data_IF_873430154936
#
_entry.id   IF_873430154936
#
_cell.length_a   1.000
_cell.length_b   1.000
_cell.length_c   1.000
_cell.angle_alpha   90.00
_cell.angle_beta   90.00
_cell.angle_gamma   90.00
#
_symmetry.space_group_name_H-M   'P 1'
#
loop_
_entity.id
_entity.type
_entity.pdbx_description
1 polymer ?
#
# COMPACT_ATOMS: atom_id res chain seq x y z
N UNK A 1 -52.48 -13.22 6.19
CA UNK A 1 -51.94 -11.72 5.71
C UNK A 1 -51.57 -10.92 6.65
N UNK A 2 -49.90 -10.66 7.37
CA UNK A 2 -50.03 -9.23 8.65
C UNK A 2 -49.23 -8.58 8.01
N UNK A 3 -49.96 -6.86 7.95
CA UNK A 3 -49.30 -6.24 6.78
C UNK A 3 -48.71 -6.02 8.26
N UNK A 4 -46.87 -6.31 8.15
CA UNK A 4 -45.98 -5.61 9.00
C UNK A 4 -46.13 -3.73 8.31
N UNK A 5 -46.73 -2.95 9.47
CA UNK A 5 -46.32 -1.19 9.04
C UNK A 5 -44.78 -0.67 9.14
N UNK A 6 -44.23 -1.44 8.42
CA UNK A 6 -42.49 -0.45 8.46
C UNK A 6 -42.67 1.21 8.02
N UNK A 7 -42.71 1.46 9.14
CA UNK A 7 -43.11 3.06 9.48
C UNK A 7 -41.63 3.63 8.48
N UNK A 8 -42.10 3.99 7.08
CA UNK A 8 -41.15 4.76 6.34
C UNK A 8 -40.61 6.21 6.96
N UNK A 9 -41.40 6.96 7.57
CA UNK A 9 -40.65 7.86 8.59
C UNK A 9 -39.94 8.06 9.63
N UNK A 10 -39.35 6.54 9.91
CA UNK A 10 -38.34 6.51 10.71
C UNK A 10 -37.30 6.06 10.32
N UNK A 11 -37.43 5.62 8.82
CA UNK A 11 -35.97 4.94 8.00
C UNK A 11 -35.98 6.37 7.71
N UNK A 12 -36.41 7.62 6.68
CA UNK A 12 -35.91 9.00 6.82
C UNK A 12 -35.24 9.53 8.00
N UNK A 13 -35.61 9.12 8.93
CA UNK A 13 -35.21 9.96 10.21
C UNK A 13 -33.81 9.59 11.01
N UNK A 14 -33.54 8.31 10.28
CA UNK A 14 -32.70 7.24 10.67
C UNK A 14 -31.33 7.62 9.36
N UNK A 15 -31.83 7.95 8.18
CA UNK A 15 -31.45 7.95 7.18
C UNK A 15 -30.86 9.32 7.08
N UNK A 16 -31.34 10.39 7.63
CA UNK A 16 -31.06 11.72 7.06
C UNK A 16 -29.79 12.12 9.15
N UNK A 17 -29.94 11.28 10.00
CA UNK A 17 -28.74 11.53 11.12
C UNK A 17 -27.70 10.54 10.66
N UNK A 18 -27.58 9.83 9.97
CA UNK A 18 -26.96 9.44 9.55
C UNK A 18 -25.85 9.63 8.15
N UNK A 19 -26.75 10.63 7.71
CA UNK A 19 -25.95 11.65 6.73
C UNK A 19 -25.17 12.81 7.17
N UNK A 20 -25.52 13.33 8.19
CA UNK A 20 -24.64 14.07 9.03
C UNK A 20 -23.28 13.77 9.98
N UNK A 21 -23.44 12.45 9.94
CA UNK A 21 -21.69 12.63 10.56
C UNK A 21 -20.79 12.40 9.64
N UNK A 22 -20.17 13.41 8.80
CA UNK A 22 -18.90 13.25 8.07
C UNK A 22 -18.28 12.41 8.65
N UNK A 23 -17.30 11.59 7.66
CA UNK A 23 -16.47 10.71 8.41
C UNK A 23 -15.61 11.45 8.71
N UNK A 24 -14.56 10.96 10.23
CA UNK A 24 -13.37 12.18 9.98
C UNK A 24 -12.36 12.09 9.36
N UNK A 25 -12.29 11.28 8.70
CA UNK A 25 -11.35 10.80 7.54
C UNK A 25 -11.52 11.56 6.34
N UNK A 26 -12.90 12.41 5.64
CA UNK A 26 -13.25 13.21 5.23
C UNK A 26 -13.21 14.44 5.26
N UNK A 27 -13.33 14.57 6.70
CA UNK A 27 -12.86 16.32 6.92
C UNK A 27 -11.63 17.01 7.19
N UNK A 28 -10.67 15.38 7.79
CA UNK A 28 -9.21 15.35 7.12
C UNK A 28 -8.85 15.88 5.81
N UNK A 29 -9.16 15.31 4.88
CA UNK A 29 -8.78 15.15 3.43
C UNK A 29 -9.23 16.63 3.06
N UNK A 30 -10.35 17.13 3.20
CA UNK A 30 -11.13 18.30 3.00
C UNK A 30 -10.08 19.72 3.42
N UNK A 31 -9.76 19.18 4.87
CA UNK A 31 -8.91 20.40 5.66
C UNK A 31 -7.51 20.15 4.65
N UNK A 32 -6.76 18.93 4.58
CA UNK A 32 -5.71 19.14 3.69
C UNK A 32 -5.88 19.85 2.25
N UNK A 33 -6.37 19.74 1.72
CA UNK A 33 -6.96 20.26 0.54
C UNK A 33 -7.07 21.66 0.53
N UNK A 34 -8.09 22.05 1.39
CA UNK A 34 -8.32 23.30 1.29
C UNK A 34 -6.57 24.06 2.11
N UNK A 35 -6.18 23.54 2.88
CA UNK A 35 -4.35 24.24 3.29
C UNK A 35 -3.67 24.34 1.72
N UNK A 36 -3.70 22.83 1.29
CA UNK A 36 -2.59 23.11 0.16
C UNK A 36 -2.90 24.01 -0.91
N UNK A 37 -4.38 24.27 -0.95
CA UNK A 37 -4.82 25.46 -2.08
C UNK A 37 -4.90 26.90 -1.42
N UNK A 38 -4.31 26.82 0.05
CA UNK A 38 -4.26 28.32 0.17
C UNK A 38 -3.14 28.77 0.24
N UNK A 39 -2.17 27.51 -0.06
CA UNK A 39 -0.66 27.65 0.12
C UNK A 39 0.00 28.18 -1.72
N UNK A 40 -1.02 27.34 -2.66
CA UNK A 40 -1.07 27.54 -3.96
C UNK A 40 -0.94 28.79 -4.16
N UNK A 41 -2.34 29.51 -3.57
CA UNK A 41 -3.10 30.66 -3.67
C UNK A 41 -1.97 31.98 -3.44
N UNK A 42 -1.69 31.77 -1.80
CA UNK A 42 -0.76 32.44 -1.53
C UNK A 42 0.73 33.07 -2.78
N UNK A 43 1.61 31.55 -2.99
CA UNK A 43 2.60 31.51 -4.00
C UNK A 43 1.69 31.73 -4.89
N UNK A 44 0.68 32.28 -5.80
CA UNK A 44 0.14 32.77 -6.54
C UNK A 44 -0.13 34.13 -6.62
N UNK A 45 -0.15 34.82 -5.61
CA UNK A 45 -0.20 35.91 -5.39
C UNK A 45 1.16 36.68 -5.04
N UNK A 46 2.62 36.08 -5.16
CA UNK A 46 3.68 36.28 -5.18
C UNK A 46 3.73 36.93 -3.90
N UNK A 47 3.22 36.16 -2.44
CA UNK A 47 3.55 36.70 -1.35
C UNK A 47 4.82 36.63 -0.55
N UNK A 48 5.63 37.36 -0.14
CA UNK A 48 6.96 37.64 -0.39
C UNK A 48 7.54 36.10 0.51
N UNK A 49 6.52 35.98 1.65
CA UNK A 49 6.94 34.73 2.74
C UNK A 49 7.16 33.34 1.77
N UNK A 50 6.26 32.83 1.31
CA UNK A 50 5.91 32.00 0.66
C UNK A 50 6.50 31.73 -0.75
N UNK A 51 7.06 32.88 -1.68
CA UNK A 51 7.86 32.43 -2.95
C UNK A 51 9.49 32.53 -2.52
N UNK A 52 9.90 33.42 -1.08
CA UNK A 52 11.03 32.95 -0.50
C UNK A 52 11.36 32.02 0.11
N UNK A 53 10.89 30.93 0.32
CA UNK A 53 10.79 29.53 0.79
C UNK A 53 11.39 28.91 -0.27
N UNK A 54 10.09 29.10 -1.23
CA UNK A 54 10.24 28.28 -2.52
C UNK A 54 11.33 28.68 -3.19
N UNK A 55 11.96 29.71 -3.18
CA UNK A 55 13.17 29.87 -4.12
C UNK A 55 14.49 29.70 -3.37
N UNK A 56 14.15 29.53 -1.84
CA UNK A 56 15.60 28.80 -1.32
C UNK A 56 15.78 27.57 -1.68
N UNK A 57 14.52 26.81 -1.52
CA UNK A 57 14.59 25.37 -2.18
C UNK A 57 14.73 25.09 -4.10
N UNK A 58 14.64 25.98 -4.39
CA UNK A 58 15.05 25.69 -6.20
C UNK A 58 16.05 25.97 -5.72
N UNK A 59 17.04 27.13 -5.53
CA UNK A 59 18.33 26.95 -5.41
C UNK A 59 19.10 25.79 -4.84
N UNK A 60 18.60 24.93 -3.84
CA UNK A 60 18.82 23.81 -3.47
C UNK A 60 19.03 22.83 -4.25
N UNK A 61 17.45 22.86 -5.17
CA UNK A 61 17.32 21.52 -6.24
C UNK A 61 18.50 21.63 -7.61
N UNK A 62 19.02 22.82 -7.74
CA UNK A 62 19.90 23.24 -8.92
C UNK A 62 21.08 22.68 -8.03
N UNK A 63 21.67 22.54 -6.99
CA UNK A 63 22.50 22.23 -6.40
C UNK A 63 22.39 20.92 -5.52
N UNK A 64 22.14 19.96 -5.93
CA UNK A 64 21.71 19.21 -5.50
C UNK A 64 23.51 18.55 -4.72
N UNK A 65 22.90 17.62 -3.43
CA UNK A 65 24.31 16.99 -2.89
C UNK A 65 24.93 16.40 -3.45
N UNK A 66 26.49 16.01 -3.71
CA UNK A 66 27.46 15.22 -4.61
C UNK A 66 27.12 14.05 -4.67
N UNK A 67 26.52 13.36 -3.08
CA UNK A 67 26.06 11.65 -3.33
C UNK A 67 24.92 11.71 -3.76
N UNK A 68 24.14 12.61 -4.20
CA UNK A 68 22.79 12.66 -4.82
C UNK A 68 22.88 12.54 -6.32
N UNK A 69 23.77 13.71 -6.65
CA UNK A 69 24.28 13.66 -8.20
C UNK A 69 24.80 12.10 -8.79
N UNK A 70 24.49 12.60 -10.36
CA UNK A 70 25.03 11.29 -11.22
C UNK A 70 27.05 11.46 -11.26
N UNK A 71 27.66 10.87 -11.14
CA UNK A 71 29.06 11.05 -10.94
C UNK A 71 29.18 11.45 -12.80
N UNK A 72 30.11 12.54 -12.97
CA UNK A 72 30.62 12.83 -14.12
C UNK A 72 31.62 11.73 -14.61
N UNK A 73 32.01 10.75 -14.23
CA UNK A 73 32.62 9.78 -14.89
C UNK A 73 32.45 8.97 -15.88
N UNK A 74 33.10 8.13 -16.37
CA UNK A 74 32.62 7.24 -17.54
C UNK A 74 31.15 6.99 -17.26
N UNK A 75 30.05 6.67 -18.69
CA UNK A 75 28.79 6.22 -18.21
C UNK A 75 28.96 4.58 -17.66
N UNK A 76 29.56 4.19 -17.90
CA UNK A 76 29.91 2.54 -17.52
C UNK A 76 30.35 2.45 -15.59
N UNK A 77 30.63 3.30 -14.92
CA UNK A 77 30.62 3.70 -13.85
C UNK A 77 28.64 3.53 -13.19
N UNK A 78 28.16 3.76 -13.90
CA UNK A 78 26.12 3.85 -13.75
C UNK A 78 26.07 2.56 -13.81
N UNK A 79 26.25 1.84 -14.69
CA UNK A 79 26.55 0.21 -14.66
C UNK A 79 26.80 -0.68 -13.88
N UNK A 80 27.52 -0.36 -12.91
CA UNK A 80 28.33 -0.73 -11.69
C UNK A 80 26.87 -1.44 -10.56
N UNK A 81 26.50 -0.62 -10.14
CA UNK A 81 25.37 -0.94 -9.13
C UNK A 81 24.57 -1.77 -9.13
N UNK A 82 24.05 -1.40 -10.74
CA UNK A 82 23.02 -2.26 -11.13
C UNK A 82 23.22 -3.73 -11.54
N UNK A 83 24.58 -4.23 -12.02
CA UNK A 83 25.21 -5.53 -12.16
C UNK A 83 25.44 -6.09 -10.97
N UNK A 84 25.95 -5.54 -9.84
CA UNK A 84 26.10 -5.79 -8.30
C UNK A 84 24.66 -5.79 -7.99
N UNK A 85 23.40 -5.41 -7.89
CA UNK A 85 22.11 -5.32 -7.06
C UNK A 85 21.75 -6.67 -8.05
N UNK A 86 22.00 -7.05 -9.33
CA UNK A 86 20.89 -7.86 -10.31
C UNK A 86 21.81 -8.98 -9.80
N UNK A 87 23.48 -9.03 -9.66
CA UNK A 87 23.83 -10.43 -9.07
C UNK A 87 23.76 -10.79 -7.73
N UNK A 88 23.79 -10.06 -6.61
CA UNK A 88 23.17 -9.95 -5.59
C UNK A 88 21.50 -10.61 -5.37
N UNK A 89 20.82 -10.47 -6.28
CA UNK A 89 19.29 -10.75 -6.35
C UNK A 89 19.25 -12.38 -6.84
N UNK A 90 19.90 -12.16 -8.21
CA UNK A 90 19.91 -13.86 -8.53
C UNK A 90 21.25 -14.69 -7.82
N UNK A 91 21.74 -14.20 -6.88
CA UNK A 91 22.60 -15.10 -6.07
C UNK A 91 21.72 -15.84 -5.17
N UNK A 92 20.62 -15.19 -4.37
CA UNK A 92 19.58 -14.88 -3.69
C UNK A 92 19.20 -15.37 -3.90
N UNK A 93 18.03 -15.68 -4.95
CA UNK A 93 17.34 -17.12 -5.27
C UNK A 93 18.12 -18.10 -6.08
N UNK A 94 19.18 -18.69 -6.60
CA UNK A 94 19.80 -19.39 -6.38
C UNK A 94 20.20 -20.14 -5.36
N UNK A 95 20.33 -19.74 -4.41
CA UNK A 95 21.02 -20.09 -2.82
C UNK A 95 19.14 -20.34 -2.44
N UNK A 96 18.31 -19.82 -2.91
CA UNK A 96 17.15 -20.42 -1.82
C UNK A 96 16.03 -20.47 -3.00
N UNK A 97 16.21 -22.05 -3.35
CA UNK A 97 15.08 -22.34 -4.74
C UNK A 97 13.64 -22.11 -3.96
N UNK A 98 13.54 -22.76 -2.86
CA UNK A 98 12.43 -21.65 -1.76
C UNK A 98 12.40 -21.26 -1.00
N UNK A 99 11.53 -20.06 -1.22
CA UNK A 99 11.68 -18.68 -0.44
C UNK A 99 11.29 -18.57 0.82
N UNK A 100 12.84 -19.10 1.40
CA UNK A 100 13.23 -18.87 3.25
C UNK A 100 13.17 -17.42 3.58
N UNK A 101 12.45 -16.91 4.81
CA UNK A 101 12.68 -15.62 5.02
C UNK A 101 13.59 -15.17 5.30
N UNK A 102 15.47 -15.42 5.17
CA UNK A 102 16.20 -14.72 4.97
C UNK A 102 16.24 -14.11 3.58
N UNK A 103 15.80 -14.96 2.63
CA UNK A 103 16.02 -14.80 1.01
C UNK A 103 15.18 -13.75 0.46
N UNK A 104 13.94 -13.91 1.09
CA UNK A 104 12.87 -12.83 1.24
C UNK A 104 13.22 -12.00 1.69
N UNK A 105 13.88 -11.38 2.79
CA UNK A 105 14.22 -9.88 3.96
C UNK A 105 15.07 -9.78 2.89
N UNK A 106 16.71 -9.97 2.06
CA UNK A 106 17.40 -9.38 1.63
C UNK A 106 17.12 -8.96 0.14
N UNK A 107 15.87 -9.71 -0.44
CA UNK A 107 15.89 -9.17 -1.63
C UNK A 107 14.56 -7.66 -1.66
N UNK A 108 13.94 -7.65 -0.55
CA UNK A 108 12.97 -6.83 0.05
C UNK A 108 13.93 -5.66 0.71
N UNK A 109 15.04 -5.98 1.24
CA UNK A 109 15.88 -4.66 1.64
C UNK A 109 16.61 -3.99 0.26
N UNK A 110 16.74 -4.81 -0.46
CA UNK A 110 17.54 -4.34 -1.64
C UNK A 110 16.25 -3.47 -2.45
N UNK A 111 15.14 -3.27 -2.30
CA UNK A 111 14.07 -3.23 -3.08
C UNK A 111 13.68 -1.92 -2.22
N UNK A 112 13.88 -1.76 -0.89
CA UNK A 112 13.32 -0.54 -0.07
C UNK A 112 14.81 0.15 -0.35
N UNK A 113 15.65 -0.33 -0.27
CA UNK A 113 16.96 0.53 -0.20
C UNK A 113 17.26 1.46 -1.60
N UNK A 114 16.36 0.85 -2.92
CA UNK A 114 16.25 1.70 -3.53
C UNK A 114 15.19 2.47 -3.89
N UNK A 115 14.28 1.83 -3.52
CA UNK A 115 12.82 3.06 -2.83
C UNK A 115 13.77 4.49 -2.41
N UNK A 116 14.11 4.38 -1.43
CA UNK A 116 14.96 5.55 -0.27
C UNK A 116 15.39 6.11 -1.13
N UNK A 117 16.96 5.11 -2.04
CA UNK A 117 17.39 6.44 -2.67
C UNK A 117 16.48 7.27 -3.71
N UNK A 118 15.80 6.53 -4.14
CA UNK A 118 14.94 6.95 -5.47
C UNK A 118 14.20 8.18 -4.63
N UNK A 119 13.23 7.88 -3.58
CA UNK A 119 12.80 9.33 -2.88
C UNK A 119 13.61 10.14 -2.58
N UNK A 120 14.75 10.27 -2.22
CA UNK A 120 16.04 11.35 -1.54
C UNK A 120 16.17 12.02 -3.35
N UNK A 121 16.21 11.10 -3.96
CA UNK A 121 16.29 11.81 -5.38
C UNK A 121 15.80 12.97 -6.39
N UNK A 122 14.01 12.53 -5.51
CA UNK A 122 12.70 12.65 -6.48
C UNK A 122 12.44 14.21 -5.65
N UNK A 123 13.13 14.01 -4.35
CA UNK A 123 12.58 15.27 -2.87
C UNK A 123 13.69 16.16 -2.73
N UNK A 124 15.26 15.91 -3.78
CA UNK A 124 16.00 16.88 -3.34
C UNK A 124 16.71 17.36 -4.80
N UNK A 125 16.52 16.70 -5.79
CA UNK A 125 17.46 17.14 -7.43
C UNK A 125 16.64 17.33 -8.26
N UNK A 126 15.29 17.21 -8.08
CA UNK A 126 14.04 16.99 -9.33
C UNK A 126 12.92 18.05 -9.39
N UNK A 127 12.41 18.15 -8.22
CA UNK A 127 11.47 19.40 -7.74
C UNK A 127 12.08 20.41 -8.74
N UNK A 128 10.56 21.31 -9.43
CA UNK A 128 11.10 22.34 -10.33
C UNK A 128 9.96 23.80 -9.50
N UNK A 129 10.56 24.26 -8.89
CA UNK A 129 9.86 25.67 -7.80
C UNK A 129 10.25 26.65 -8.38
N UNK A 130 10.63 26.66 -9.80
CA UNK A 130 11.30 28.28 -9.97
C UNK A 130 9.86 28.88 -10.31
N UNK A 131 8.72 28.52 -10.88
CA UNK A 131 7.52 29.00 -11.26
C UNK A 131 6.51 28.97 -10.62
N UNK A 132 5.57 29.05 -10.24
CA UNK A 132 4.23 28.61 -8.99
C UNK A 132 3.52 27.58 -9.48
N UNK A 133 3.49 27.31 -10.91
CA UNK A 133 2.35 27.07 -11.87
C UNK A 133 3.06 25.36 -11.95
N UNK A 134 4.58 25.53 -12.79
CA UNK A 134 5.58 24.45 -12.18
C UNK A 134 5.44 23.94 -10.90
N UNK A 135 6.13 24.60 -10.07
CA UNK A 135 5.84 24.03 -8.64
C UNK A 135 4.71 23.58 -8.21
N UNK A 136 3.64 23.54 -8.41
CA UNK A 136 2.35 22.81 -7.49
C UNK A 136 2.52 21.80 -8.56
N UNK A 137 2.43 21.39 -10.04
CA UNK A 137 2.09 20.04 -10.54
C UNK A 137 3.39 19.33 -10.31
N UNK A 138 4.91 19.51 -10.13
CA UNK A 138 5.91 19.15 -9.60
C UNK A 138 5.89 18.65 -8.12
N UNK A 139 5.46 19.57 -7.42
CA UNK A 139 4.21 19.05 -6.33
C UNK A 139 3.68 18.24 -5.85
N UNK A 140 2.68 18.39 -6.65
CA UNK A 140 0.82 17.14 -6.98
C UNK A 140 1.72 15.85 -7.48
N UNK A 141 2.77 16.13 -8.68
CA UNK A 141 3.19 14.47 -8.83
C UNK A 141 4.00 14.17 -7.86
N UNK A 142 4.81 14.74 -7.00
CA UNK A 142 5.58 14.01 -5.99
C UNK A 142 4.65 13.64 -5.13
N UNK A 143 3.69 13.94 -4.42
CA UNK A 143 2.47 13.36 -3.86
C UNK A 143 1.73 12.21 -4.04
N UNK A 144 1.55 12.59 -5.40
CA UNK A 144 0.73 10.98 -5.78
C UNK A 144 1.78 10.00 -6.02
N UNK A 145 3.53 10.11 -6.18
CA UNK A 145 4.27 9.56 -5.82
C UNK A 145 4.41 8.72 -4.95
N UNK A 146 4.75 9.68 -3.94
CA UNK A 146 4.67 9.35 -2.24
C UNK A 146 3.86 8.45 -1.97
N UNK A 147 2.17 8.95 -2.26
CA UNK A 147 1.26 7.89 -2.30
C UNK A 147 1.40 6.37 -2.61
N UNK A 148 2.11 6.67 -3.69
CA UNK A 148 2.14 4.69 -4.66
C UNK A 148 3.16 4.27 -3.63
N UNK A 149 4.55 5.40 -3.37
CA UNK A 149 5.62 4.53 -2.35
C UNK A 149 5.39 3.86 -1.47
N UNK A 150 4.23 4.87 -0.43
CA UNK A 150 3.46 4.19 0.71
C UNK A 150 3.05 3.14 0.65
N UNK A 151 1.85 3.02 -0.45
CA UNK A 151 1.16 1.78 -0.22
C UNK A 151 2.02 0.48 -0.72
N UNK A 152 3.29 0.91 -1.88
CA UNK A 152 3.93 -0.54 -1.89
C UNK A 152 4.87 -0.53 -0.93
N UNK A 153 5.15 0.09 -0.26
CA UNK A 153 5.73 -0.75 1.32
C UNK A 153 5.15 -0.95 2.13
N UNK A 154 3.82 -0.75 1.60
CA UNK A 154 2.65 -1.78 3.08
C UNK A 154 2.93 -2.65 2.37
N UNK A 155 2.47 -3.01 1.45
CA UNK A 155 2.98 -4.44 0.79
C UNK A 155 4.18 -5.56 0.70
N UNK A 156 5.29 -4.73 0.85
CA UNK A 156 6.35 -4.97 0.95
C UNK A 156 6.62 -5.47 1.91
N UNK A 157 5.85 -5.08 3.17
CA UNK A 157 5.84 -5.17 4.76
C UNK A 157 4.94 -6.37 4.98
N UNK A 158 3.96 -6.24 4.27
CA UNK A 158 3.01 -7.48 4.47
C UNK A 158 3.57 -9.29 4.10
N UNK A 159 4.17 -8.49 2.74
CA UNK A 159 4.79 -9.96 2.12
C UNK A 159 6.25 -10.44 2.93
N UNK A 160 6.62 -10.25 3.74
CA UNK A 160 7.99 -10.10 4.67
C UNK A 160 7.10 -11.41 5.65
N UNK A 161 5.86 -10.99 6.46
CA UNK A 161 5.32 -11.45 7.61
C UNK A 161 4.28 -12.59 7.12
N UNK A 162 4.39 -13.11 5.71
CA UNK A 162 3.89 -14.62 5.64
C UNK A 162 4.62 -15.76 6.65
N UNK A 163 3.48 -16.19 7.42
CA UNK A 163 4.19 -17.40 8.24
C UNK A 163 3.73 -18.62 7.77
N UNK A 164 5.01 -19.33 7.58
CA UNK A 164 4.55 -21.07 7.09
C UNK A 164 3.99 -21.33 8.27
N UNK A 165 2.77 -21.83 8.31
CA UNK A 165 2.15 -22.61 9.29
C UNK A 165 2.22 -24.15 9.29
N UNK A 166 2.51 -24.52 8.24
CA UNK A 166 2.38 -26.20 7.89
C UNK A 166 3.08 -26.88 9.16
N UNK A 167 3.98 -27.01 9.79
CA UNK A 167 4.54 -27.40 11.02
C UNK A 167 3.32 -26.69 12.66
N UNK A 168 2.65 -26.13 12.52
CA UNK A 168 1.18 -26.03 13.40
C UNK A 168 0.35 -26.58 12.61
N UNK A 169 0.05 -27.17 11.32
CA UNK A 169 -1.01 -27.66 11.14
C UNK A 169 -0.71 -29.23 11.43
N UNK A 170 0.51 -29.82 11.52
CA UNK A 170 0.82 -31.15 11.17
C UNK A 170 0.68 -31.62 12.71
N UNK A 171 0.98 -30.57 13.53
CA UNK A 171 1.08 -31.02 14.72
C UNK A 171 -0.68 -31.22 15.83
N UNK A 172 -1.39 -30.16 14.76
CA UNK A 172 -2.76 -29.94 15.46
C UNK A 172 -3.32 -31.31 14.77
N UNK A 173 -3.19 -31.93 13.68
CA UNK A 173 -3.62 -33.31 12.86
C UNK A 173 -3.07 -34.35 13.56
N UNK A 174 -2.19 -34.31 14.49
CA UNK A 174 -1.93 -35.35 15.64
C UNK A 174 -3.17 -35.46 16.94
N UNK A 175 -3.52 -33.84 17.29
CA UNK A 175 -4.74 -33.88 18.10
C UNK A 175 -6.07 -34.48 17.48
N UNK A 176 -5.98 -34.29 16.02
CA UNK A 176 -7.68 -34.30 15.56
C UNK A 176 -7.65 -36.19 15.64
N UNK A 177 -6.26 -36.73 15.02
CA UNK A 177 -6.49 -37.83 14.53
C UNK A 177 -6.73 -39.09 16.09
N UNK A 178 -6.43 -38.12 17.11
CA UNK A 178 -6.44 -38.60 18.50
C UNK A 178 -7.63 -38.78 19.07
N UNK A 179 -8.85 -37.91 18.39
CA UNK A 179 -9.94 -37.49 18.69
C UNK A 179 -10.03 -36.11 20.45
N UNK A 180 -8.33 -36.05 20.41
CA UNK A 180 -8.50 -34.81 21.33
C UNK A 180 -9.14 -33.58 20.84
N UNK A 181 -9.08 -32.92 19.79
CA UNK A 181 -10.07 -32.11 19.26
C UNK A 181 -10.70 -32.30 17.65
N UNK A 182 -12.46 -32.17 18.23
CA UNK A 182 -13.44 -32.21 17.35
C UNK A 182 -14.53 -31.34 17.59
N UNK A 183 -14.61 -30.16 17.47
CA UNK A 183 -15.33 -29.59 17.89
C UNK A 183 -16.33 -29.65 16.61
N UNK A 184 -18.20 -29.39 17.35
CA UNK A 184 -18.63 -29.05 16.44
C UNK A 184 -18.80 -27.95 15.69
N UNK A 185 -18.73 -28.67 13.76
CA UNK A 185 -18.52 -27.64 12.75
C UNK A 185 -19.93 -27.12 11.85
N UNK A 186 -20.50 -26.17 12.08
CA UNK A 186 -21.42 -25.86 10.73
C UNK A 186 -21.02 -25.31 9.52
N UNK A 187 -21.74 -25.98 8.26
CA UNK A 187 -20.73 -24.99 7.42
C UNK A 187 -21.70 -24.34 6.25
N UNK A 188 -21.66 -22.81 6.44
CA UNK A 188 -22.56 -21.96 5.56
C UNK A 188 -22.24 -21.97 4.00
N UNK A 189 -23.35 -21.90 3.38
CA UNK A 189 -23.09 -22.11 1.75
C UNK A 189 -23.93 -20.77 1.45
N UNK A 190 -23.41 -19.16 1.84
CA UNK A 190 -24.20 -18.21 0.56
C UNK A 190 -24.23 -18.37 -0.68
N UNK A 191 -25.68 -18.14 -1.14
CA UNK A 191 -25.98 -18.22 -2.16
C UNK A 191 -26.94 -17.24 -2.54
N UNK A 192 -27.15 -17.04 -4.08
CA UNK A 192 -27.95 -15.62 -4.26
C UNK A 192 -28.34 -16.42 -5.47
N UNK A 193 -28.36 -16.30 -6.32
CA UNK A 193 -28.89 -16.78 -8.00
C UNK A 193 -27.97 -17.74 -8.81
N UNK A 194 -26.86 -18.69 -8.27
CA UNK A 194 -26.35 -19.50 -8.66
C UNK A 194 -27.08 -21.13 -9.08
N UNK A 195 -27.25 -21.62 -9.93
CA UNK A 195 -28.00 -22.58 -10.60
C UNK A 195 -28.10 -23.89 -9.38
N UNK A 196 -28.77 -24.45 -9.81
CA UNK A 196 -28.67 -25.88 -8.82
C UNK A 196 -27.82 -26.84 -9.24
N UNK A 197 -27.35 -27.05 -9.87
CA UNK A 197 -26.31 -28.18 -10.21
C UNK A 197 -24.94 -27.63 -9.52
N UNK A 198 -24.50 -26.72 -9.92
CA UNK A 198 -23.80 -26.04 -8.24
C UNK A 198 -23.55 -26.39 -7.37
N UNK A 199 -24.64 -25.99 -6.62
CA UNK A 199 -24.93 -25.93 -5.50
C UNK A 199 -24.91 -27.29 -4.60
N UNK A 200 -25.48 -28.04 -5.96
CA UNK A 200 -25.26 -29.62 -5.75
C UNK A 200 -24.37 -30.15 -5.47
N UNK A 201 -23.24 -29.64 -5.88
CA UNK A 201 -21.80 -30.36 -6.29
C UNK A 201 -21.05 -29.58 -4.69
N UNK A 202 -21.10 -28.05 -4.48
CA UNK A 202 -20.93 -27.58 -3.11
C UNK A 202 -21.16 -28.79 -1.81
N UNK A 203 -22.71 -28.77 -2.00
CA UNK A 203 -23.20 -29.41 -0.80
C UNK A 203 -22.40 -30.85 -0.72
N UNK A 204 -22.35 -31.53 -1.66
CA UNK A 204 -21.95 -32.64 -1.63
C UNK A 204 -20.32 -32.73 -0.99
N UNK A 205 -19.86 -31.96 -1.53
CA UNK A 205 -18.41 -31.87 -1.29
C UNK A 205 -18.27 -31.37 0.10
N UNK A 206 -19.31 -30.79 1.13
CA UNK A 206 -18.71 -30.38 2.15
C UNK A 206 -19.39 -31.64 3.01
N UNK A 207 -20.26 -32.42 2.68
CA UNK A 207 -20.89 -33.67 3.08
C UNK A 207 -20.06 -34.79 3.09
N UNK A 208 -18.71 -34.20 1.99
CA UNK A 208 -17.56 -35.74 1.63
C UNK A 208 -16.62 -35.43 2.83
N UNK A 209 -16.38 -34.10 3.85
CA UNK A 209 -15.68 -33.88 4.34
C UNK A 209 -15.44 -34.69 5.22
N UNK A 210 -14.02 -34.74 5.66
CA UNK A 210 -13.30 -36.46 6.66
C UNK A 210 -13.21 -35.35 7.72
N UNK A 211 -14.62 -35.72 8.67
CA UNK A 211 -14.78 -34.97 9.99
C UNK A 211 -15.63 -35.86 10.77
N UNK A 212 -15.35 -36.80 11.81
CA UNK A 212 -15.70 -37.63 12.30
C UNK A 212 -15.72 -37.36 13.99
#
# INVERSE_FOLDING_TARGET
MTTSRFNLQDLKRRFFWRISRVPTATLVVLGAVAFVSAIAAAWFAREGTVSGIFATIDIRQQNPPVWLQVPAASKMYLLVPTFVLVSAALAAIKISPQPQKWSRAVVVAIVLALTIRYVLWRSLATLNLSDPLNGIFSLGLFFLEMLMVLTTSIQLYLMLRVKDRRQEADRMAVAVAEGNFAPSVDIFIPTYNEPAFILRRTVIGCQALDYA
#
